data_IF_442595187622
#
_entry.id   IF_442595187622
#
_cell.length_a   1.000
_cell.length_b   1.000
_cell.length_c   1.000
_cell.angle_alpha   90.00
_cell.angle_beta   90.00
_cell.angle_gamma   90.00
#
_symmetry.space_group_name_H-M   'P 1'
#
loop_
_entity.id
_entity.type
_entity.pdbx_description
1 polymer ?
#
# COMPACT_ATOMS: atom_id res chain seq x y z
N UNK A 1 65.66 -17.51 39.64
CA UNK A 1 64.47 -18.21 39.22
C UNK A 1 63.24 -17.34 39.41
N UNK A 2 63.10 -16.79 38.24
CA UNK A 2 61.95 -15.74 37.83
C UNK A 2 60.28 -16.40 37.75
N UNK A 3 59.32 -16.36 38.36
CA UNK A 3 58.19 -17.03 38.05
C UNK A 3 57.56 -15.88 37.33
N UNK A 4 56.76 -16.34 36.39
CA UNK A 4 56.16 -15.93 35.45
C UNK A 4 54.88 -15.82 35.71
N UNK A 5 53.73 -15.14 36.03
CA UNK A 5 52.09 -15.08 36.20
C UNK A 5 51.64 -14.86 35.00
N UNK A 6 51.22 -16.14 34.19
CA UNK A 6 50.10 -16.26 33.70
C UNK A 6 48.43 -15.83 33.88
N UNK A 7 48.52 -14.45 33.64
CA UNK A 7 46.67 -13.35 33.75
C UNK A 7 46.16 -14.32 32.55
N UNK A 8 45.12 -15.18 33.31
CA UNK A 8 43.95 -15.82 31.74
C UNK A 8 42.54 -14.94 32.21
N UNK A 9 42.64 -13.68 31.02
CA UNK A 9 41.38 -12.92 30.83
C UNK A 9 40.19 -13.85 30.25
N UNK A 10 39.35 -14.15 31.15
CA UNK A 10 37.68 -14.35 31.06
C UNK A 10 37.30 -13.60 30.08
N UNK A 11 37.04 -13.70 29.02
CA UNK A 11 35.97 -12.96 27.96
C UNK A 11 34.82 -13.09 28.22
N UNK A 12 34.15 -12.96 29.44
CA UNK A 12 32.41 -12.65 29.13
C UNK A 12 31.72 -12.42 28.22
N UNK A 13 31.77 -13.49 26.88
CA UNK A 13 30.65 -12.58 25.73
C UNK A 13 29.48 -12.30 25.91
N UNK A 14 28.80 -10.99 26.53
CA UNK A 14 27.46 -10.99 26.71
C UNK A 14 27.06 -11.23 25.13
N UNK A 15 26.08 -12.36 25.20
CA UNK A 15 25.20 -12.69 23.92
C UNK A 15 23.74 -11.96 24.53
N UNK A 16 23.86 -10.80 23.74
CA UNK A 16 22.75 -10.15 23.31
C UNK A 16 21.74 -10.89 22.46
N UNK A 17 21.12 -11.05 23.72
CA UNK A 17 19.43 -12.00 23.10
C UNK A 17 18.53 -10.79 21.28
N UNK A 18 18.33 -11.38 20.66
CA UNK A 18 17.34 -10.38 19.68
C UNK A 18 16.75 -10.29 19.84
N UNK A 19 16.66 -8.65 20.05
CA UNK A 19 15.34 -7.78 20.20
C UNK A 19 14.55 -8.66 19.85
N UNK A 20 13.35 -8.77 20.57
CA UNK A 20 12.03 -9.11 19.71
C UNK A 20 11.45 -8.17 18.95
N UNK A 21 11.05 -8.40 17.68
CA UNK A 21 10.61 -7.53 16.83
C UNK A 21 9.41 -6.26 17.78
N UNK A 22 9.52 -5.29 17.60
CA UNK A 22 8.03 -4.58 17.62
C UNK A 22 6.77 -4.54 17.23
N UNK A 23 5.70 -4.54 18.17
CA UNK A 23 4.39 -4.69 17.37
C UNK A 23 4.26 -3.48 16.48
N UNK A 24 3.37 -3.70 15.29
CA UNK A 24 3.38 -3.06 14.45
C UNK A 24 2.07 -1.54 15.07
N UNK A 25 2.48 -0.90 14.61
CA UNK A 25 1.40 0.68 14.74
C UNK A 25 0.64 0.60 14.10
N UNK A 26 -0.68 0.80 15.04
CA UNK A 26 -1.95 0.59 14.36
C UNK A 26 -2.46 2.24 13.85
N UNK A 27 -2.78 1.92 12.84
CA UNK A 27 -3.93 2.71 11.73
C UNK A 27 -5.02 2.81 11.58
N UNK A 28 -6.31 3.41 11.61
CA UNK A 28 -7.68 3.21 11.35
C UNK A 28 -7.78 3.28 9.48
N UNK A 29 -8.62 2.63 8.93
CA UNK A 29 -9.00 2.65 7.71
C UNK A 29 -10.10 3.04 7.43
N UNK A 30 -10.79 4.19 6.36
CA UNK A 30 -11.49 4.60 6.35
C UNK A 30 -11.16 5.39 4.77
N UNK A 31 -12.72 5.13 4.16
CA UNK A 31 -13.02 6.15 3.07
C UNK A 31 -13.06 7.41 3.28
N UNK A 32 -13.77 8.30 1.87
CA UNK A 32 -13.62 9.25 1.93
C UNK A 32 -14.30 10.19 2.54
N UNK A 33 -13.71 10.94 3.75
CA UNK A 33 -14.89 12.07 3.75
C UNK A 33 -15.42 10.78 5.62
N UNK A 34 -14.70 10.29 5.75
CA UNK A 34 -15.38 9.44 6.74
C UNK A 34 -14.63 9.29 8.18
N UNK A 35 -13.41 10.05 8.24
CA UNK A 35 -12.18 10.08 9.37
C UNK A 35 -13.37 10.96 10.38
N UNK A 36 -14.06 12.12 10.40
CA UNK A 36 -14.80 12.55 11.06
C UNK A 36 -16.12 11.61 11.54
N UNK A 37 -16.46 10.47 11.10
CA UNK A 37 -17.34 9.85 11.75
C UNK A 37 -16.59 8.89 12.85
N UNK A 38 -15.42 8.86 12.85
CA UNK A 38 -14.18 7.63 13.49
C UNK A 38 -13.46 8.00 14.68
N UNK A 39 -13.94 9.38 14.55
CA UNK A 39 -12.92 9.97 15.72
C UNK A 39 -12.97 9.34 16.95
N UNK A 40 -14.13 8.97 17.65
CA UNK A 40 -13.93 7.69 18.58
C UNK A 40 -12.67 6.78 18.60
N UNK A 41 -12.65 6.32 17.66
CA UNK A 41 -11.92 5.16 16.93
C UNK A 41 -10.29 5.89 16.91
N UNK A 42 -10.01 7.01 16.45
CA UNK A 42 -8.48 8.14 15.96
C UNK A 42 -8.53 8.38 17.47
N UNK A 43 -9.23 8.30 18.55
CA UNK A 43 -9.19 8.70 20.17
C UNK A 43 -8.40 8.22 20.86
N UNK A 44 -8.45 6.54 20.55
CA UNK A 44 -7.91 5.71 21.08
C UNK A 44 -6.21 5.35 20.88
N UNK A 45 -6.02 5.14 22.29
CA UNK A 45 -4.32 5.47 22.64
C UNK A 45 -3.47 4.47 22.29
N UNK A 46 -4.15 3.39 21.52
CA UNK A 46 -3.45 2.42 20.99
C UNK A 46 -3.65 2.50 19.38
N UNK A 47 -4.23 3.71 19.37
CA UNK A 47 -4.52 3.84 17.50
C UNK A 47 -3.67 5.40 17.19
N UNK A 48 -2.39 5.20 16.48
CA UNK A 48 -1.33 6.36 16.00
C UNK A 48 -1.72 7.08 15.21
N UNK A 49 -2.63 7.00 14.14
CA UNK A 49 -3.27 7.61 12.68
C UNK A 49 -4.08 7.17 11.85
N UNK A 50 -4.46 7.74 10.97
CA UNK A 50 -5.55 7.31 10.06
C UNK A 50 -4.86 7.02 8.79
N UNK A 51 -4.87 5.70 7.98
CA UNK A 51 -5.03 6.09 6.62
C UNK A 51 -6.64 6.15 5.39
N UNK A 52 -6.49 7.28 5.13
CA UNK A 52 -7.75 7.93 4.18
C UNK A 52 -7.44 7.38 2.46
N UNK A 53 -8.62 7.26 2.12
CA UNK A 53 -8.68 6.67 0.71
C UNK A 53 -9.19 8.36 0.28
N UNK A 54 -8.67 8.86 -1.06
CA UNK A 54 -8.72 9.96 -1.76
C UNK A 54 -8.71 9.64 -3.32
N UNK A 55 -10.41 9.25 -4.12
CA UNK A 55 -9.99 9.22 -5.39
C UNK A 55 -9.15 10.05 -6.06
N UNK A 56 -8.54 9.68 -7.73
CA UNK A 56 -8.02 10.88 -8.37
C UNK A 56 -8.61 12.15 -8.54
N UNK A 57 -10.13 11.64 -9.12
CA UNK A 57 -11.25 12.38 -9.40
C UNK A 57 -11.20 13.65 -8.56
N UNK A 58 -11.09 13.53 -7.21
CA UNK A 58 -11.52 14.45 -6.09
C UNK A 58 -10.43 15.35 -5.68
N UNK A 59 -9.20 14.61 -6.23
CA UNK A 59 -7.95 15.48 -6.04
C UNK A 59 -7.70 16.57 -7.01
N UNK A 60 -8.24 15.88 -8.37
CA UNK A 60 -8.04 16.79 -9.41
C UNK A 60 -9.62 16.39 -10.31
N UNK A 61 -10.48 17.63 -9.88
CA UNK A 61 -11.75 17.54 -10.50
C UNK A 61 -11.44 17.96 -12.12
N UNK A 62 -10.89 19.32 -12.47
CA UNK A 62 -10.66 19.48 -13.71
C UNK A 62 -8.81 19.52 -13.84
N UNK A 63 -8.68 18.84 -16.00
CA UNK A 63 -7.37 19.11 -15.91
C UNK A 63 -6.48 20.18 -15.09
N UNK A 64 -5.62 20.38 -14.35
CA UNK A 64 -4.54 20.92 -13.74
C UNK A 64 -5.60 21.86 -12.59
N UNK A 65 -6.24 21.41 -12.11
CA UNK A 65 -7.04 22.30 -11.53
C UNK A 65 -7.06 21.27 -10.35
N UNK A 66 -6.03 21.58 -8.72
CA UNK A 66 -6.58 20.63 -7.41
C UNK A 66 -7.17 21.03 -6.51
N UNK A 67 -8.03 19.54 -5.98
CA UNK A 67 -8.71 20.68 -4.80
C UNK A 67 -8.44 19.58 -3.52
N UNK A 68 -7.40 20.16 -2.64
CA UNK A 68 -6.82 19.10 -1.02
C UNK A 68 -8.12 19.21 -0.54
N UNK A 69 -8.42 19.78 -0.20
CA UNK A 69 -9.53 20.51 0.90
C UNK A 69 -9.93 19.35 1.42
N UNK A 70 -10.15 18.57 1.37
CA UNK A 70 -10.30 16.61 2.49
C UNK A 70 -9.12 16.48 2.56
N UNK A 71 -8.00 16.20 2.29
CA UNK A 71 -6.56 16.28 2.47
C UNK A 71 -6.33 17.10 4.08
N UNK A 72 -6.43 18.48 3.76
CA UNK A 72 -6.64 19.35 4.87
C UNK A 72 -7.82 19.22 6.01
N UNK A 73 -8.55 18.56 6.01
CA UNK A 73 -9.83 18.63 6.62
C UNK A 73 -8.98 17.56 7.48
N UNK A 74 -9.08 16.27 6.93
CA UNK A 74 -8.38 15.31 7.81
C UNK A 74 -7.13 15.57 8.99
N UNK A 75 -6.08 16.16 8.03
CA UNK A 75 -4.95 16.71 8.72
C UNK A 75 -5.24 17.35 9.58
N UNK A 76 -6.18 18.31 9.81
CA UNK A 76 -6.57 19.01 10.89
C UNK A 76 -7.33 18.28 11.86
N UNK A 77 -7.64 17.11 11.75
CA UNK A 77 -8.44 16.05 12.74
C UNK A 77 -7.36 15.55 13.13
N UNK A 78 -6.42 15.05 12.35
CA UNK A 78 -5.82 14.00 12.87
C UNK A 78 -4.66 14.75 14.06
N UNK A 79 -4.20 16.29 13.57
CA UNK A 79 -3.18 16.98 14.14
C UNK A 79 -3.78 17.83 15.61
N UNK A 80 -4.93 17.67 15.94
CA UNK A 80 -5.62 18.10 16.63
C UNK A 80 -5.50 17.11 17.58
N UNK A 81 -5.38 15.84 17.33
CA UNK A 81 -5.03 14.74 18.28
C UNK A 81 -3.65 14.21 18.35
N UNK A 82 -2.74 14.95 17.97
CA UNK A 82 -1.39 14.28 17.91
C UNK A 82 -1.18 13.16 17.23
N UNK A 83 -1.98 12.85 15.93
CA UNK A 83 -2.00 11.81 15.37
C UNK A 83 -1.10 11.73 13.97
N UNK A 84 -1.41 10.90 13.17
CA UNK A 84 -0.64 10.96 11.66
C UNK A 84 -1.95 10.63 10.77
N UNK A 85 -1.36 11.31 9.46
CA UNK A 85 -2.46 11.30 8.61
C UNK A 85 -1.65 10.71 7.42
N UNK A 86 -2.08 8.93 6.75
CA UNK A 86 -1.59 8.14 5.53
C UNK A 86 -2.75 8.90 4.47
N UNK A 87 -2.33 9.31 3.47
CA UNK A 87 -2.99 9.51 2.33
C UNK A 87 -3.15 8.53 1.32
N UNK A 88 -3.97 7.70 0.75
CA UNK A 88 -4.04 6.86 0.22
C UNK A 88 -4.70 7.11 -1.18
N UNK A 89 -3.82 7.56 -2.98
CA UNK A 89 -4.38 7.93 -3.24
C UNK A 89 -4.33 6.77 -4.76
N UNK A 90 -5.95 6.74 -5.02
CA UNK A 90 -6.64 6.17 -5.76
C UNK A 90 -7.38 6.20 -6.95
N UNK A 91 -6.91 5.47 -7.88
CA UNK A 91 -7.10 5.81 -9.79
C UNK A 91 -8.06 4.33 -9.95
N UNK A 92 -7.84 3.36 -9.30
CA UNK A 92 -8.75 1.72 -9.02
C UNK A 92 -10.29 1.56 -8.37
N UNK A 93 -10.76 0.97 -9.01
CA UNK A 93 -11.96 0.50 -7.84
C UNK A 93 -12.70 -0.93 -8.41
N UNK A 94 -12.62 -2.34 -7.56
CA UNK A 94 -13.16 -3.48 -7.96
C UNK A 94 -14.96 -3.46 -8.18
N UNK A 95 -15.69 -2.13 -8.72
CA UNK A 95 -16.93 -2.00 -9.10
C UNK A 95 -17.38 -1.48 -10.25
N UNK A 96 -18.18 -1.94 -10.78
CA UNK A 96 -18.63 -1.76 -12.74
C UNK A 96 -18.80 0.10 -12.46
N UNK A 97 -19.45 0.24 -11.21
CA UNK A 97 -19.99 1.69 -11.65
C UNK A 97 -18.78 2.76 -10.83
N UNK A 98 -17.88 2.74 -10.56
CA UNK A 98 -16.56 3.47 -10.02
C UNK A 98 -16.07 3.31 -10.62
N UNK A 99 -15.76 4.97 -11.29
CA UNK A 99 -14.67 6.07 -12.14
C UNK A 99 -13.70 7.08 -10.92
N UNK A 100 -12.37 5.95 -10.73
CA UNK A 100 -12.06 7.05 -9.85
C UNK A 100 -10.97 8.19 -10.43
N UNK A 101 -10.95 7.93 -11.68
CA UNK A 101 -10.21 9.23 -12.07
C UNK A 101 -11.04 10.39 -12.64
N UNK A 102 -10.50 11.70 -13.01
CA UNK A 102 -10.91 12.60 -13.40
C UNK A 102 -11.99 12.55 -15.16
N UNK A 103 -12.96 13.43 -15.03
CA UNK A 103 -13.73 12.96 -15.49
C UNK A 103 -13.26 13.62 -17.35
N UNK A 104 -12.07 14.50 -17.49
CA UNK A 104 -11.71 15.03 -18.66
C UNK A 104 -10.75 13.52 -19.15
N UNK A 105 -9.92 12.93 -19.20
CA UNK A 105 -9.60 11.23 -18.89
C UNK A 105 -10.42 10.43 -19.29
N UNK A 106 -11.85 10.43 -19.30
CA UNK A 106 -12.73 9.57 -19.71
C UNK A 106 -13.23 10.52 -21.21
N UNK A 107 -13.31 11.57 -21.12
CA UNK A 107 -13.46 11.92 -22.50
C UNK A 107 -13.05 12.32 -23.67
N UNK A 108 -11.80 13.23 -23.01
CA UNK A 108 -10.65 13.64 -24.33
C UNK A 108 -10.40 12.46 -24.75
N UNK A 109 -10.15 12.24 -26.29
CA UNK A 109 -9.23 11.06 -27.57
C UNK A 109 -7.54 10.64 -26.77
N UNK A 110 -6.92 12.16 -26.03
CA UNK A 110 -5.97 12.35 -25.90
C UNK A 110 -5.74 10.75 -25.13
N UNK A 111 -6.11 10.64 -23.67
CA UNK A 111 -6.35 9.47 -23.09
C UNK A 111 -6.94 8.24 -23.30
N UNK A 112 -7.30 8.48 -24.47
CA UNK A 112 -7.87 6.65 -25.04
C UNK A 112 -8.79 6.48 -24.09
N UNK A 113 -9.71 6.93 -23.55
CA UNK A 113 -10.77 6.97 -22.23
C UNK A 113 -10.18 6.77 -21.33
N UNK A 114 -9.18 6.79 -20.89
CA UNK A 114 -8.74 6.83 -19.13
C UNK A 114 -8.36 5.77 -18.37
N UNK A 115 -9.49 4.77 -18.42
CA UNK A 115 -9.50 3.85 -17.62
C UNK A 115 -9.77 2.55 -18.42
N UNK A 116 -9.24 1.28 -17.93
CA UNK A 116 -9.14 -0.22 -19.02
C UNK A 116 -10.00 -1.03 -17.67
N UNK A 117 -10.65 -2.04 -18.47
CA UNK A 117 -11.34 -3.17 -17.54
C UNK A 117 -10.58 -3.90 -17.07
N UNK A 118 -11.05 -4.05 -15.79
CA UNK A 118 -10.62 -5.26 -14.89
C UNK A 118 -11.46 -6.37 -14.36
N UNK A 119 -11.03 -7.37 -14.22
CA UNK A 119 -12.05 -8.68 -12.76
C UNK A 119 -11.48 -7.82 -11.79
N UNK A 120 -12.56 -8.67 -10.66
CA UNK A 120 -12.97 -8.05 -9.51
C UNK A 120 -11.86 -8.76 -8.40
N UNK A 121 -11.29 -9.71 -8.78
CA UNK A 121 -10.75 -11.05 -7.85
C UNK A 121 -9.24 -11.02 -8.77
N UNK A 122 -8.10 -10.00 -8.96
CA UNK A 122 -6.89 -10.57 -9.52
C UNK A 122 -6.47 -11.61 -8.75
N UNK A 123 -5.75 -13.01 -9.28
CA UNK A 123 -4.74 -13.86 -8.76
C UNK A 123 -5.11 -15.03 -7.89
N UNK A 124 -6.55 -15.11 -8.07
CA UNK A 124 -7.13 -16.33 -6.95
C UNK A 124 -8.47 -16.30 -7.34
N UNK A 125 -8.84 -17.24 -7.25
CA UNK A 125 -10.16 -17.97 -7.71
C UNK A 125 -10.79 -17.38 -9.23
N UNK A 126 -12.77 -17.55 -9.42
CA UNK A 126 -12.70 -17.16 -10.02
C UNK A 126 -12.81 -15.77 -10.29
N UNK A 127 -12.78 -14.99 -11.16
CA UNK A 127 -13.09 -13.44 -11.57
C UNK A 127 -14.74 -13.38 -11.07
N UNK A 128 -15.51 -12.36 -9.92
CA UNK A 128 -16.62 -12.36 -9.58
C UNK A 128 -17.26 -11.29 -10.36
N UNK A 129 -16.96 -10.29 -10.94
CA UNK A 129 -17.48 -8.90 -11.05
C UNK A 129 -16.61 -8.19 -12.36
N UNK A 130 -16.62 -6.95 -12.14
CA UNK A 130 -15.86 -5.81 -13.26
C UNK A 130 -15.31 -4.99 -12.03
N UNK A 131 -14.07 -4.41 -12.38
CA UNK A 131 -13.69 -3.10 -11.85
C UNK A 131 -12.90 -2.05 -12.98
N UNK A 132 -12.30 -1.29 -12.63
CA UNK A 132 -11.40 -0.42 -13.45
C UNK A 132 -9.97 -0.02 -13.06
N UNK A 133 -9.27 -0.14 -13.44
CA UNK A 133 -7.85 1.01 -13.41
C UNK A 133 -7.61 1.94 -13.94
N UNK A 134 -7.07 2.81 -13.96
CA UNK A 134 -6.16 3.95 -14.90
C UNK A 134 -5.08 3.27 -15.41
N UNK A 135 -5.75 3.97 -16.82
CA UNK A 135 -4.75 3.06 -18.08
C UNK A 135 -3.07 4.33 -18.08
N UNK A 136 -2.45 3.99 -16.66
CA UNK A 136 -1.18 4.17 -17.07
C UNK A 136 0.13 4.29 -17.89
N UNK A 137 -0.17 2.70 -18.75
CA UNK A 137 0.83 2.82 -19.94
C UNK A 137 0.22 3.87 -21.04
N UNK A 138 -0.75 4.46 -21.18
CA UNK A 138 -0.75 5.35 -21.80
C UNK A 138 0.21 6.74 -21.52
N UNK A 139 1.01 6.92 -21.81
CA UNK A 139 2.09 8.36 -21.47
C UNK A 139 1.19 9.71 -20.99
N UNK A 140 -0.05 9.60 -21.99
CA UNK A 140 -0.34 11.05 -21.28
C UNK A 140 -0.92 10.79 -20.10
N UNK A 141 -2.00 9.52 -19.81
CA UNK A 141 -2.57 9.22 -18.83
C UNK A 141 -1.92 9.65 -17.52
N UNK A 142 -0.43 8.92 -17.61
CA UNK A 142 0.78 8.55 -16.61
C UNK A 142 0.84 10.00 -16.29
N UNK A 143 1.22 10.62 -17.29
CA UNK A 143 1.71 12.18 -17.08
C UNK A 143 0.75 13.10 -15.99
N UNK A 144 -0.07 12.88 -16.18
CA UNK A 144 -1.00 13.23 -15.48
C UNK A 144 -1.21 13.11 -14.02
N UNK A 145 -1.04 11.74 -13.94
CA UNK A 145 -1.07 11.21 -12.52
C UNK A 145 0.38 11.72 -11.75
N UNK A 146 1.29 11.62 -12.68
CA UNK A 146 2.73 12.44 -12.15
C UNK A 146 2.44 13.55 -11.93
N UNK A 147 1.96 14.72 -12.62
CA UNK A 147 1.58 15.59 -12.49
C UNK A 147 0.72 16.54 -11.23
N UNK A 148 -0.13 15.60 -10.24
CA UNK A 148 -0.71 15.29 -9.16
C UNK A 148 0.17 15.01 -8.51
N UNK A 149 0.61 14.08 -8.33
CA UNK A 149 2.12 13.72 -7.29
C UNK A 149 2.98 14.39 -6.97
N UNK A 150 3.53 15.50 -8.11
CA UNK A 150 4.00 16.47 -8.02
C UNK A 150 3.52 17.53 -7.13
N UNK A 151 2.19 18.11 -7.46
CA UNK A 151 1.50 19.42 -6.75
C UNK A 151 1.11 18.77 -5.07
N UNK A 152 0.85 17.25 -5.00
CA UNK A 152 0.51 16.69 -3.49
C UNK A 152 1.85 16.64 -3.08
N UNK A 153 3.08 16.53 -3.68
CA UNK A 153 4.41 16.79 -2.62
C UNK A 153 5.09 18.33 -2.62
N UNK A 154 4.28 19.20 -3.06
CA UNK A 154 4.88 20.54 -3.30
C UNK A 154 3.70 21.16 -2.13
N UNK A 155 2.15 20.06 -1.41
CA UNK A 155 1.75 20.90 -0.83
C UNK A 155 1.66 20.22 0.69
N UNK A 156 2.22 18.90 0.91
CA UNK A 156 1.83 18.16 1.92
C UNK A 156 3.23 17.42 2.02
N UNK A 157 4.72 16.99 1.26
CA UNK A 157 5.16 17.08 2.07
C UNK A 157 6.02 17.12 3.21
N UNK A 158 6.87 16.26 4.21
CA UNK A 158 6.82 16.61 5.83
C UNK A 158 5.63 16.60 6.70
N UNK A 159 4.48 16.73 6.17
CA UNK A 159 2.89 16.81 6.62
C UNK A 159 2.31 15.65 6.64
N UNK A 160 2.21 15.04 5.76
CA UNK A 160 1.70 13.59 5.66
C UNK A 160 2.81 12.94 6.40
N UNK A 161 2.22 11.95 7.09
CA UNK A 161 3.03 10.69 7.49
C UNK A 161 3.76 9.93 6.26
N UNK A 162 2.24 9.46 5.40
CA UNK A 162 2.89 8.66 4.23
C UNK A 162 1.73 9.05 3.04
N UNK A 163 2.24 8.47 1.89
CA UNK A 163 1.64 8.36 0.54
C UNK A 163 1.75 7.01 0.14
N UNK A 164 0.59 5.92 -0.27
CA UNK A 164 -0.34 5.25 -0.69
C UNK A 164 -0.53 5.84 -1.91
N UNK A 165 0.52 4.56 -3.05
CA UNK A 165 0.06 4.46 -4.27
C UNK A 165 -0.71 3.69 -4.55
N UNK A 166 -1.41 3.70 -5.99
CA UNK A 166 -2.49 2.36 -6.03
C UNK A 166 -2.03 0.97 -6.38
N UNK A 167 -2.53 0.04 -5.86
CA UNK A 167 -2.24 -1.55 -5.78
C UNK A 167 -1.87 -1.91 -6.90
N UNK A 168 -0.56 -2.51 -7.67
CA UNK A 168 0.18 -3.26 -8.50
C UNK A 168 -0.64 -4.22 -9.52
N UNK A 169 -2.06 -4.83 -8.02
CA UNK A 169 -2.84 -6.11 -8.93
C UNK A 169 -3.97 -5.85 -10.03
N UNK A 170 -3.81 -6.26 -11.06
CA UNK A 170 -4.65 -5.76 -11.93
C UNK A 170 -5.13 -7.42 -13.37
N UNK A 171 -6.26 -7.50 -12.80
CA UNK A 171 -6.64 -8.92 -13.70
C UNK A 171 -7.51 -8.57 -15.01
N UNK A 172 -6.43 -7.67 -16.30
CA UNK A 172 -7.04 -7.16 -17.21
C UNK A 172 -7.89 -7.93 -17.77
N UNK A 173 -9.49 -7.43 -18.57
CA UNK A 173 -10.34 -7.23 -19.56
C UNK A 173 -9.41 -7.10 -20.80
N UNK A 174 -8.41 -6.28 -20.98
CA UNK A 174 -7.81 -6.12 -22.58
C UNK A 174 -7.37 -7.01 -22.66
N UNK A 175 -6.50 -6.96 -23.55
CA UNK A 175 -5.50 -8.01 -24.14
C UNK A 175 -4.68 -7.66 -24.92
N UNK A 176 -2.86 -8.39 -24.93
CA UNK A 176 -1.82 -7.40 -25.60
C UNK A 176 -2.34 -7.43 -26.94
N UNK A 177 -2.47 -6.00 -27.73
CA UNK A 177 -2.22 -5.74 -28.81
C UNK A 177 -3.35 -5.24 -29.47
N UNK A 178 -4.18 -5.13 -28.24
CA UNK A 178 -5.37 -3.91 -28.29
C UNK A 178 -5.40 -2.46 -28.61
N UNK A 179 -6.06 -2.05 -28.89
CA UNK A 179 -5.88 -0.67 -29.66
C UNK A 179 -5.73 0.52 -28.86
N UNK A 180 -5.91 -0.23 -27.25
CA UNK A 180 -5.51 1.03 -25.86
C UNK A 180 -4.10 0.83 -25.59
N UNK A 181 -2.88 0.06 -26.15
CA UNK A 181 -1.58 -0.19 -26.23
C UNK A 181 -1.52 -0.68 -25.38
N UNK A 182 -1.83 -1.79 -24.46
CA UNK A 182 -1.96 -2.64 -23.01
C UNK A 182 -0.76 -3.99 -23.71
N UNK A 183 0.32 -3.57 -22.42
CA UNK A 183 0.99 -5.05 -22.83
C UNK A 183 1.51 -4.77 -20.92
N UNK A 184 1.87 -5.88 -20.85
CA UNK A 184 2.57 -6.17 -19.15
C UNK A 184 3.15 -5.89 -18.88
N UNK A 185 4.49 -5.39 -19.96
CA UNK A 185 5.56 -4.72 -19.59
C UNK A 185 5.79 -3.25 -19.42
N UNK A 186 4.33 -2.54 -20.48
CA UNK A 186 3.90 -1.44 -20.65
C UNK A 186 3.38 -0.86 -19.11
N UNK A 187 2.57 -1.71 -18.75
CA UNK A 187 1.71 -1.68 -17.59
C UNK A 187 3.22 -1.25 -16.42
N UNK A 188 3.85 -2.82 -16.46
CA UNK A 188 4.97 -2.51 -15.08
C UNK A 188 5.76 -1.40 -15.26
N UNK A 189 6.24 -1.30 -16.27
CA UNK A 189 7.29 -0.03 -16.21
C UNK A 189 7.00 1.51 -15.73
N UNK A 190 5.31 1.18 -16.32
CA UNK A 190 4.64 2.48 -16.12
C UNK A 190 4.34 3.08 -14.46
N UNK A 191 4.23 1.42 -13.69
CA UNK A 191 3.95 1.80 -12.41
C UNK A 191 5.68 2.53 -11.73
N UNK A 192 6.65 1.72 -12.45
CA UNK A 192 7.86 2.01 -12.08
C UNK A 192 7.99 3.87 -11.78
N UNK A 193 7.99 4.19 -13.19
CA UNK A 193 7.43 5.38 -13.62
C UNK A 193 7.29 5.95 -12.25
N UNK A 194 6.12 5.88 -11.57
CA UNK A 194 5.20 6.27 -10.86
C UNK A 194 5.91 6.17 -10.11
N UNK A 195 6.23 5.11 -9.60
CA UNK A 195 7.38 5.07 -7.94
C UNK A 195 8.22 6.23 -7.90
N UNK A 196 8.80 6.03 -9.39
CA UNK A 196 9.92 7.34 -8.47
C UNK A 196 9.53 8.54 -9.10
N UNK A 197 8.55 8.93 -9.45
CA UNK A 197 8.15 10.20 -9.38
C UNK A 197 7.00 10.50 -8.23
N UNK A 198 6.28 9.81 -7.61
CA UNK A 198 6.23 9.76 -6.38
C UNK A 198 6.96 10.30 -5.15
N UNK A 199 8.74 9.19 -5.13
CA UNK A 199 9.73 9.69 -4.65
C UNK A 199 10.27 11.05 -4.98
N UNK A 200 10.34 11.12 -5.92
CA UNK A 200 10.71 12.54 -6.37
C UNK A 200 10.16 13.86 -5.95
N UNK A 201 8.49 13.87 -5.54
CA UNK A 201 7.75 14.32 -5.41
C UNK A 201 7.70 14.35 -3.76
N UNK A 202 8.28 13.49 -2.64
CA UNK A 202 7.93 13.63 -1.53
C UNK A 202 9.48 13.20 -0.92
N UNK A 203 9.96 14.13 0.05
CA UNK A 203 11.36 14.10 0.06
C UNK A 203 11.46 13.05 1.20
N UNK A 204 10.31 13.87 2.55
CA UNK A 204 10.25 13.59 3.96
C UNK A 204 9.04 12.82 4.01
N UNK A 205 8.16 12.83 3.64
CA UNK A 205 6.78 11.92 3.58
C UNK A 205 7.39 10.33 3.23
N UNK A 206 7.09 9.55 3.60
CA UNK A 206 6.90 8.16 3.35
C UNK A 206 6.46 7.76 2.19
N UNK A 207 6.72 6.96 0.85
CA UNK A 207 5.96 6.48 -0.21
C UNK A 207 5.94 5.48 -0.14
N UNK A 208 4.59 4.72 -0.18
CA UNK A 208 4.52 3.33 0.12
C UNK A 208 3.67 2.45 -1.42
N UNK A 209 4.45 1.98 -2.32
CA UNK A 209 3.45 1.08 -3.20
C UNK A 209 2.98 0.22 -2.38
N UNK A 210 1.51 -0.23 -3.14
CA UNK A 210 0.93 -1.39 -2.65
C UNK A 210 0.99 -2.52 -4.12
N UNK A 211 2.40 -3.65 -3.09
CA UNK A 211 2.77 -4.51 -4.15
C UNK A 211 1.74 -5.96 -3.75
N UNK A 212 1.40 -6.20 -4.61
CA UNK A 212 0.54 -7.89 -4.53
C UNK A 212 0.58 -8.60 -5.64
N UNK A 213 -0.10 -8.59 -6.61
CA UNK A 213 -0.33 -9.41 -7.57
C UNK A 213 0.59 -8.27 -8.95
N UNK A 214 0.60 -8.73 -10.39
CA UNK A 214 1.26 -8.16 -11.32
C UNK A 214 0.56 -9.29 -12.82
N UNK A 215 -0.57 -8.08 -13.83
CA UNK A 215 -0.66 -9.19 -14.75
C UNK A 215 0.70 -9.67 -15.41
N UNK A 216 -0.06 -10.67 -16.17
CA UNK A 216 0.66 -11.67 -16.54
C UNK A 216 1.93 -12.80 -15.94
N UNK A 217 2.32 -11.90 -14.35
CA UNK A 217 3.08 -13.08 -13.53
C UNK A 217 2.67 -13.76 -13.09
N UNK A 218 3.48 -14.88 -12.77
CA UNK A 218 2.66 -16.11 -11.96
C UNK A 218 3.93 -16.68 -11.37
N UNK A 219 4.21 -16.47 -10.12
CA UNK A 219 5.71 -17.44 -9.60
C UNK A 219 7.04 -16.71 -9.65
N UNK A 220 6.61 -15.39 -9.89
CA UNK A 220 8.12 -14.74 -10.48
C UNK A 220 8.68 -14.79 -11.98
N UNK A 221 7.92 -15.29 -12.63
CA UNK A 221 8.14 -16.26 -13.91
C UNK A 221 8.87 -14.84 -14.95
N UNK A 222 7.78 -13.31 -14.67
CA UNK A 222 8.51 -12.07 -15.55
C UNK A 222 9.28 -11.43 -14.41
N UNK A 223 9.40 -11.41 -13.19
CA UNK A 223 10.57 -11.34 -12.27
C UNK A 223 9.95 -9.59 -11.97
N UNK A 224 8.71 -9.22 -12.12
CA UNK A 224 8.07 -8.26 -12.11
C UNK A 224 8.08 -7.76 -10.69
N UNK A 225 8.08 -8.65 -9.50
CA UNK A 225 7.59 -8.65 -8.15
C UNK A 225 8.90 -8.01 -7.51
N UNK A 226 10.07 -8.99 -8.28
CA UNK A 226 11.60 -9.05 -7.76
C UNK A 226 12.57 -7.71 -8.35
N UNK A 227 11.71 -7.01 -9.57
CA UNK A 227 12.16 -5.71 -10.04
C UNK A 227 11.50 -4.88 -9.37
N UNK A 228 10.11 -5.09 -8.43
CA UNK A 228 9.75 -3.63 -7.89
C UNK A 228 10.28 -3.47 -6.76
N UNK A 229 10.30 -4.57 -5.72
CA UNK A 229 10.89 -4.45 -4.60
C UNK A 229 12.37 -4.17 -4.57
N UNK A 230 13.29 -4.45 -5.51
CA UNK A 230 14.61 -3.71 -6.09
C UNK A 230 14.40 -2.24 -6.21
N UNK A 231 13.63 -1.89 -6.79
CA UNK A 231 13.23 -0.68 -7.12
C UNK A 231 13.45 0.31 -5.59
N UNK A 232 11.85 -0.73 -4.74
CA UNK A 232 12.00 -0.04 -3.36
C UNK A 232 13.13 0.29 -2.91
N UNK A 233 13.71 -0.32 -2.84
CA UNK A 233 14.84 -0.42 -1.50
C UNK A 233 15.99 0.02 -2.46
N UNK A 234 16.04 0.31 -3.64
CA UNK A 234 17.08 1.20 -4.49
C UNK A 234 16.91 2.58 -3.96
N UNK A 235 15.99 3.13 -4.17
CA UNK A 235 15.17 4.44 -4.21
C UNK A 235 14.45 5.09 -2.74
N UNK A 236 14.74 4.34 -1.78
CA UNK A 236 14.19 4.30 -0.29
C UNK A 236 12.29 4.56 -0.24
N UNK A 237 11.56 3.69 -1.09
CA UNK A 237 10.28 3.76 -0.74
C UNK A 237 10.13 2.62 -0.42
N UNK A 238 9.04 2.63 0.64
CA UNK A 238 7.91 1.81 1.22
C UNK A 238 7.00 0.47 0.06
N UNK A 239 7.46 -0.39 1.05
CA UNK A 239 5.91 -1.62 0.05
C UNK A 239 5.03 -1.83 1.41
N UNK A 240 3.86 -1.93 0.64
CA UNK A 240 2.56 -2.59 1.25
C UNK A 240 1.66 -3.45 0.47
N UNK A 241 0.95 -3.70 0.89
CA UNK A 241 -0.58 -4.45 0.04
C UNK A 241 -2.05 -4.00 1.05
N UNK A 242 -3.07 -4.52 -0.26
CA UNK A 242 -4.25 -3.84 0.99
C UNK A 242 -4.57 -4.97 1.86
N UNK A 243 -4.39 -6.19 1.87
CA UNK A 243 -4.24 -7.40 2.52
C UNK A 243 -3.53 -8.27 3.49
N UNK A 244 -3.64 -8.42 4.59
CA UNK A 244 -2.78 -9.72 5.10
C UNK A 244 -3.49 -10.63 6.06
N UNK A 245 -3.32 -11.34 5.00
CA UNK A 245 -4.39 -12.59 5.10
C UNK A 245 -3.27 -13.64 5.56
N UNK A 246 -2.85 -14.33 6.77
CA UNK A 246 -2.03 -14.99 7.54
C UNK A 246 -1.57 -16.20 6.60
N UNK A 247 -1.06 -16.86 6.17
CA UNK A 247 -0.80 -17.95 4.90
C UNK A 247 -1.46 -18.16 3.91
N UNK A 248 -2.28 -16.93 3.52
CA UNK A 248 -2.90 -17.14 2.14
C UNK A 248 -1.85 -17.76 0.74
N UNK A 249 -2.81 -19.07 0.36
CA UNK A 249 -1.76 -20.17 -0.82
C UNK A 249 -1.61 -18.62 -1.54
N UNK A 250 -1.80 -17.21 -2.57
CA UNK A 250 -1.72 -17.43 -3.59
C UNK A 250 -0.66 -16.39 -3.29
N UNK A 251 -0.60 -15.33 -2.27
CA UNK A 251 0.09 -14.72 -1.52
C UNK A 251 1.74 -14.74 -1.27
N UNK A 252 1.18 -16.33 -0.39
CA UNK A 252 2.38 -17.00 -0.08
C UNK A 252 3.15 -17.15 -1.21
N UNK A 253 2.65 -17.64 -2.76
CA UNK A 253 3.29 -17.72 -3.34
C UNK A 253 4.10 -16.67 -3.93
N UNK A 254 3.03 -15.60 -4.27
CA UNK A 254 3.50 -14.81 -5.58
C UNK A 254 3.97 -13.31 -4.85
N UNK A 255 3.51 -12.98 -3.72
CA UNK A 255 3.91 -11.71 -3.16
C UNK A 255 4.04 -11.51 -1.26
N UNK A 256 3.97 -12.54 -0.53
CA UNK A 256 4.47 -12.05 1.08
C UNK A 256 5.96 -12.59 0.89
N UNK A 257 6.55 -13.58 -0.14
CA UNK A 257 8.04 -14.25 0.53
C UNK A 257 9.18 -12.58 -0.15
N UNK A 258 8.42 -12.30 -0.99
CA UNK A 258 8.78 -10.89 -1.16
C UNK A 258 9.01 -9.52 -0.11
N UNK A 259 7.99 -9.36 0.49
CA UNK A 259 7.81 -8.84 1.62
C UNK A 259 8.81 -9.20 2.97
N UNK A 260 8.88 -10.42 3.16
CA UNK A 260 9.94 -11.14 4.17
C UNK A 260 11.30 -11.23 4.13
N UNK A 261 11.86 -11.30 2.22
CA UNK A 261 12.79 -11.53 2.04
C UNK A 261 13.32 -9.53 2.35
N UNK A 262 12.78 -8.82 2.27
CA UNK A 262 12.95 -6.98 2.33
C UNK A 262 13.00 -6.41 3.69
N UNK A 263 12.39 -6.93 4.30
CA UNK A 263 11.97 -6.43 5.25
C UNK A 263 12.83 -5.33 6.09
N UNK A 264 13.70 -5.88 6.14
CA UNK A 264 15.00 -4.98 6.69
C UNK A 264 15.61 -4.36 6.04
N UNK A 265 15.38 -3.96 4.17
CA UNK A 265 15.97 -2.97 3.89
C UNK A 265 14.82 -2.00 3.40
N UNK A 266 13.87 -2.17 3.50
CA UNK A 266 12.89 -1.36 3.08
C UNK A 266 12.59 -0.21 4.23
N UNK A 267 12.22 1.05 4.00
CA UNK A 267 12.20 2.39 4.89
C UNK A 267 11.11 1.48 5.57
N UNK A 268 10.26 1.60 5.51
CA UNK A 268 8.75 1.08 5.70
C UNK A 268 7.52 0.23 4.87
N UNK A 269 7.01 -0.53 5.76
CA UNK A 269 6.05 -1.21 5.53
C UNK A 269 4.98 -1.47 5.89
N UNK A 270 4.34 -0.98 5.32
CA UNK A 270 2.58 -0.30 5.56
C UNK A 270 1.59 -1.55 4.71
N UNK A 271 0.50 -2.38 5.77
CA UNK A 271 -0.40 -3.12 5.10
C UNK A 271 -1.94 -2.91 5.69
N UNK A 272 -2.64 -3.01 4.74
CA UNK A 272 -4.10 -2.75 5.47
C UNK A 272 -4.61 -4.39 5.93
N UNK A 273 -5.52 -4.43 6.67
CA UNK A 273 -6.45 -5.53 6.70
C UNK A 273 -8.22 -4.83 6.49
N UNK A 274 -8.75 -5.09 5.38
CA UNK A 274 -9.65 -4.25 4.71
C UNK A 274 -10.85 -5.48 5.22
N UNK A 275 -12.44 -4.96 4.79
CA UNK A 275 -13.44 -5.36 5.65
C UNK A 275 -13.53 -7.22 5.16
N UNK A 276 -13.01 -7.47 3.51
CA UNK A 276 -13.01 -8.63 2.68
C UNK A 276 -12.01 -9.32 3.74
N UNK A 277 -10.85 -8.74 4.23
CA UNK A 277 -10.03 -10.01 5.05
C UNK A 277 -10.49 -9.87 5.86
N UNK A 278 -10.88 -9.28 6.80
CA UNK A 278 -11.57 -9.72 8.22
C UNK A 278 -13.07 -11.08 8.10
N UNK A 279 -13.54 -11.33 7.03
CA UNK A 279 -14.16 -12.39 6.60
C UNK A 279 -13.41 -14.17 6.16
N UNK A 280 -12.13 -13.94 6.04
CA UNK A 280 -11.19 -15.22 5.97
C UNK A 280 -11.20 -15.80 7.33
N UNK A 281 -11.13 -17.51 7.32
CA UNK A 281 -11.08 -18.48 8.40
C UNK A 281 -9.67 -18.87 8.27
N UNK A 282 -9.21 -18.99 9.73
CA UNK A 282 -8.26 -20.04 9.17
C UNK A 282 -8.14 -21.43 9.30
N UNK A 283 -7.26 -21.53 8.23
CA UNK A 283 -7.10 -23.04 8.14
C UNK A 283 -7.39 -24.62 9.09
N UNK A 284 -6.26 -23.70 10.13
CA UNK A 284 -6.00 -24.39 11.09
C UNK A 284 -7.35 -25.00 12.21
N UNK A 285 -7.64 -23.94 12.24
CA UNK A 285 -9.14 -23.64 13.42
C UNK A 285 -10.32 -23.31 12.95
N UNK A 286 -10.46 -23.45 11.81
CA UNK A 286 -12.08 -23.26 11.06
C UNK A 286 -12.74 -21.84 11.34
N UNK A 287 -11.95 -21.33 12.21
CA UNK A 287 -12.54 -19.44 12.63
C UNK A 287 -11.78 -18.65 12.35
N UNK A 288 -12.71 -17.64 12.04
CA UNK A 288 -12.29 -16.13 11.80
C UNK A 288 -10.73 -16.15 12.27
N UNK A 289 -10.06 -15.40 11.78
CA UNK A 289 -8.66 -14.67 12.49
C UNK A 289 -8.96 -14.13 13.37
N UNK A 290 -8.11 -13.89 14.06
CA UNK A 290 -7.73 -12.96 15.43
C UNK A 290 -7.12 -11.59 15.43
N UNK A 291 -7.41 -10.60 16.12
CA UNK A 291 -6.35 -9.79 15.83
C UNK A 291 -4.90 -9.98 16.09
N UNK A 292 -4.59 -10.75 17.14
CA UNK A 292 -3.35 -11.44 17.52
C UNK A 292 -2.76 -12.22 15.97
N UNK A 293 -3.51 -13.23 15.79
CA UNK A 293 -3.12 -13.83 14.54
C UNK A 293 -2.19 -12.62 13.29
N UNK A 294 -3.11 -11.67 13.33
CA UNK A 294 -2.69 -11.28 12.07
C UNK A 294 -1.41 -10.41 12.47
N UNK A 295 -1.55 -9.73 13.69
CA UNK A 295 -0.26 -8.93 14.60
C UNK A 295 1.13 -10.08 14.38
N UNK A 296 1.09 -11.60 14.46
CA UNK A 296 1.94 -11.73 14.46
C UNK A 296 2.12 -12.65 13.11
N UNK A 297 1.73 -12.83 12.73
CA UNK A 297 2.22 -12.73 11.06
C UNK A 297 2.49 -11.60 10.60
N UNK A 298 1.93 -10.40 10.81
CA UNK A 298 2.33 -9.33 9.75
C UNK A 298 4.03 -8.51 10.44
N UNK A 299 4.39 -8.65 11.98
CA UNK A 299 5.26 -8.47 12.65
C UNK A 299 6.58 -9.39 12.26
N UNK A 300 6.06 -11.09 12.65
CA UNK A 300 7.55 -12.06 12.22
C UNK A 300 7.55 -12.11 10.94
N UNK A 301 6.46 -12.75 9.86
CA UNK A 301 6.77 -12.91 8.57
C UNK A 301 6.72 -11.77 7.76
N UNK A 302 6.20 -10.78 7.68
CA UNK A 302 5.63 -9.75 6.76
C UNK A 302 6.87 -8.30 7.39
N UNK A 303 7.33 -8.60 8.11
CA UNK A 303 7.97 -7.10 8.82
C UNK A 303 7.31 -5.51 8.56
N UNK A 304 6.02 -5.79 8.77
CA UNK A 304 4.92 -4.76 9.39
C UNK A 304 5.30 -3.78 9.84
N UNK A 305 5.78 -2.32 9.63
CA UNK A 305 5.63 -1.52 10.57
C UNK A 305 4.11 -0.53 11.15
N UNK A 306 3.48 -0.84 10.06
CA UNK A 306 2.00 -0.34 10.33
C UNK A 306 0.92 -0.93 9.92
N UNK A 307 -0.11 -1.36 10.52
CA UNK A 307 -1.06 -1.72 10.26
C UNK A 307 -2.27 -0.83 9.99
N UNK A 308 -2.75 -1.12 8.81
CA UNK A 308 -4.34 -0.20 8.20
C UNK A 308 -5.30 -0.94 8.96
N UNK A 309 -6.02 -0.91 9.92
CA UNK A 309 -7.39 -1.59 10.65
C UNK A 309 -8.74 -0.88 9.91
N UNK A 310 -9.50 -1.90 8.96
CA UNK A 310 -10.39 -1.33 8.48
C UNK A 310 -11.54 -0.73 9.84
N UNK A 311 -12.16 0.16 10.13
CA UNK A 311 -12.79 0.83 11.01
C UNK A 311 -14.14 -0.06 11.41
N UNK A 312 -14.30 -1.20 10.21
CA UNK A 312 -15.27 -2.28 10.73
C UNK A 312 -14.75 -3.58 11.51
N UNK A 313 -13.21 -3.75 12.18
CA UNK A 313 -12.60 -4.36 12.50
C UNK A 313 -13.33 -4.46 14.14
N UNK A 314 -13.80 -5.95 14.59
CA UNK A 314 -14.62 -6.41 15.55
C UNK A 314 -13.74 -5.91 16.96
N UNK A 315 -12.55 -5.56 16.78
CA UNK A 315 -11.91 -5.68 18.15
C UNK A 315 -11.25 -3.85 18.31
N UNK A 316 -11.71 -3.28 17.31
CA UNK A 316 -11.93 -1.67 17.65
C UNK A 316 -13.45 -1.27 18.37
N UNK A 317 -14.02 -2.05 18.23
CA UNK A 317 -15.64 -2.14 18.86
C UNK A 317 -15.84 -2.23 20.14
N UNK A 318 -14.63 -3.26 20.63
CA UNK A 318 -15.00 -3.56 22.00
C UNK A 318 -13.56 -2.44 23.18
N UNK A 319 -14.55 -2.02 23.84
CA UNK A 319 -13.73 -1.16 24.94
C UNK A 319 -13.06 -2.01 25.86
#
# INVERSE_FOLDING_TARGET
MRRFAIALLLWLGILASPAAAEDPRNFIYTGPGELGQNLDLLDRADIEGAQVVYPWRMLEPEKGVYDFSAIEADLALTDARGKQLFAQVQDRFFLPTARNVPQYLLDDPEYGGGLARQYDNPGEGEPEGQGWTAMHWNPAVRARFQALLAVLGDRFDGRLFGVNLPESAFDPLVQEGDANGFTCDAYFDATLDNMRAARAAFAETHVVQYLNFWPCEWNNDHRYMERAFALAVEEGLGAGGPDIVPNRRAQMKNSYPFFNRHKDDLPLVAMAIQEPTLSYTNPETDEKFTRDEFVAFARDYLGVDVIFWSVESPWLSTE
#
